data_IF_218470994029
#
_entry.id   IF_218470994029
#
_cell.length_a   1.000
_cell.length_b   1.000
_cell.length_c   1.000
_cell.angle_alpha   90.00
_cell.angle_beta   90.00
_cell.angle_gamma   90.00
#
_symmetry.space_group_name_H-M   'P 1'
#
loop_
_entity.id
_entity.type
_entity.pdbx_description
1 polymer ?
#
# COMPACT_ATOMS: atom_id res chain seq x y z
N UNK A 1 18.91 -3.00 -10.30
CA UNK A 1 17.43 -2.34 -10.04
C UNK A 1 16.45 -3.47 -10.27
N UNK A 2 16.00 -3.30 -11.71
CA UNK A 2 15.01 -4.13 -12.07
C UNK A 2 14.77 -5.88 -11.76
N UNK A 3 16.34 -6.55 -12.00
CA UNK A 3 16.65 -7.64 -11.71
C UNK A 3 16.18 -7.81 -10.35
N UNK A 4 17.03 -6.93 -10.09
CA UNK A 4 16.80 -7.02 -8.30
C UNK A 4 15.51 -7.00 -7.64
N UNK A 5 14.02 -6.48 -8.15
CA UNK A 5 13.02 -6.46 -7.61
C UNK A 5 12.64 -7.90 -8.40
N UNK A 6 12.88 -8.26 -9.77
CA UNK A 6 12.43 -9.35 -9.98
C UNK A 6 12.97 -10.86 -9.07
N UNK A 7 14.25 -10.87 -8.40
CA UNK A 7 14.82 -12.15 -7.48
C UNK A 7 14.09 -11.82 -6.31
N UNK A 8 13.18 -10.89 -5.86
CA UNK A 8 12.18 -10.89 -4.76
C UNK A 8 10.84 -10.83 -5.36
N UNK A 9 10.57 -11.02 -6.88
CA UNK A 9 9.00 -11.27 -7.29
C UNK A 9 8.02 -12.38 -6.17
N UNK A 10 8.85 -13.68 -5.96
CA UNK A 10 7.84 -14.21 -5.40
C UNK A 10 7.59 -14.17 -3.81
N UNK A 11 8.32 -12.74 -3.26
CA UNK A 11 8.20 -12.67 -1.58
C UNK A 11 7.45 -11.14 -2.06
N UNK A 12 7.25 -10.40 -2.76
CA UNK A 12 6.01 -9.24 -2.60
C UNK A 12 5.43 -9.22 -3.77
N UNK A 13 4.11 -8.58 -3.18
CA UNK A 13 2.99 -8.40 -4.26
C UNK A 13 3.31 -7.40 -5.26
N UNK A 14 3.97 -5.95 -5.00
CA UNK A 14 3.92 -5.14 -5.94
C UNK A 14 5.62 -4.60 -5.61
N UNK A 15 5.35 -3.16 -6.27
CA UNK A 15 6.26 -2.46 -6.13
C UNK A 15 5.62 -1.01 -6.28
N UNK A 16 6.20 0.11 -5.08
CA UNK A 16 5.93 1.63 -5.41
C UNK A 16 7.37 2.30 -5.57
N UNK A 17 6.91 3.05 -6.68
CA UNK A 17 7.81 3.81 -6.53
C UNK A 17 7.45 5.04 -6.24
N UNK A 18 8.57 5.86 -5.57
CA UNK A 18 8.49 7.30 -4.72
C UNK A 18 9.86 8.08 -4.54
N UNK A 19 10.29 9.05 -4.31
CA UNK A 19 11.36 9.74 -3.89
C UNK A 19 11.12 10.85 -5.25
N UNK A 20 12.14 12.02 -5.61
CA UNK A 20 12.36 12.24 -6.75
C UNK A 20 10.71 12.86 -7.52
N UNK A 21 10.64 13.56 -8.57
CA UNK A 21 9.40 13.11 -9.23
C UNK A 21 9.39 12.41 -10.39
N UNK A 22 8.84 11.20 -10.30
CA UNK A 22 9.24 10.08 -11.02
C UNK A 22 8.95 10.81 -12.54
N UNK A 23 7.58 11.31 -13.27
CA UNK A 23 7.51 11.81 -14.40
C UNK A 23 8.32 13.13 -14.92
N UNK A 24 9.88 13.42 -13.68
CA UNK A 24 10.78 14.59 -14.52
C UNK A 24 11.95 13.14 -14.91
N UNK A 25 11.71 12.17 -14.83
CA UNK A 25 12.96 10.88 -15.33
C UNK A 25 12.14 9.62 -16.45
N UNK A 26 11.05 10.33 -17.18
CA UNK A 26 10.22 9.44 -17.85
C UNK A 26 10.64 8.16 -18.53
N UNK A 27 11.84 8.83 -19.28
CA UNK A 27 12.32 7.41 -19.68
C UNK A 27 12.72 6.23 -18.73
N UNK A 28 13.73 6.48 -18.17
CA UNK A 28 14.14 5.87 -16.99
C UNK A 28 12.67 5.05 -16.30
N UNK A 29 11.94 5.69 -15.96
CA UNK A 29 10.58 5.49 -15.21
C UNK A 29 9.90 4.12 -16.12
N UNK A 30 9.62 4.60 -17.33
CA UNK A 30 9.28 3.78 -18.67
C UNK A 30 10.01 2.53 -19.14
N UNK A 31 11.55 2.44 -19.17
CA UNK A 31 12.36 1.22 -18.94
C UNK A 31 11.90 0.27 -17.87
N UNK A 32 12.14 0.72 -16.50
CA UNK A 32 11.71 0.12 -15.50
C UNK A 32 10.40 -0.78 -15.43
N UNK A 33 9.31 0.27 -15.70
CA UNK A 33 7.81 -0.41 -15.80
C UNK A 33 7.86 -1.25 -16.88
N UNK A 34 8.58 -1.29 -18.13
CA UNK A 34 8.71 -2.28 -19.07
C UNK A 34 9.26 -3.29 -18.78
N UNK A 35 10.38 -3.38 -18.07
CA UNK A 35 10.93 -4.41 -17.60
C UNK A 35 10.72 -5.61 -16.93
N UNK A 36 9.34 -4.98 -15.35
CA UNK A 36 8.39 -5.79 -14.95
C UNK A 36 7.22 -5.76 -15.45
N UNK A 37 6.94 -5.43 -16.41
CA UNK A 37 5.48 -5.67 -17.14
C UNK A 37 5.10 -7.29 -17.06
N UNK A 38 5.89 -8.12 -17.59
CA UNK A 38 6.00 -9.43 -17.26
C UNK A 38 5.41 -9.82 -16.15
N UNK A 39 5.97 -9.64 -14.74
CA UNK A 39 5.98 -10.11 -13.63
C UNK A 39 4.54 -9.78 -13.04
N UNK A 40 3.95 -10.91 -12.14
CA UNK A 40 2.39 -10.66 -10.96
C UNK A 40 2.55 -9.19 -10.07
N UNK A 41 4.33 -8.69 -10.32
CA UNK A 41 3.76 -7.29 -9.65
C UNK A 41 3.24 -6.38 -9.89
N UNK A 42 2.19 -5.55 -8.54
CA UNK A 42 1.80 -4.81 -9.05
C UNK A 42 2.55 -3.67 -8.85
N UNK A 43 2.38 -2.38 -9.77
CA UNK A 43 3.02 -1.01 -9.93
C UNK A 43 2.07 0.03 -9.35
N UNK A 44 2.46 0.84 -8.11
CA UNK A 44 2.08 2.14 -7.58
C UNK A 44 3.30 2.93 -7.81
N UNK A 45 3.01 4.04 -8.47
CA UNK A 45 3.62 5.53 -8.91
C UNK A 45 2.60 6.47 -8.04
N UNK A 46 3.79 7.26 -6.99
CA UNK A 46 3.10 8.81 -6.28
C UNK A 46 4.04 9.67 -7.20
N UNK A 47 3.35 10.95 -7.38
CA UNK A 47 3.83 12.00 -8.00
C UNK A 47 3.02 12.80 -7.62
N UNK A 48 3.92 14.07 -7.70
CA UNK A 48 2.95 15.62 -6.99
C UNK A 48 2.60 16.24 -8.44
N UNK A 49 2.49 15.44 -9.56
CA UNK A 49 1.77 16.10 -10.34
C UNK A 49 0.49 15.51 -10.57
N UNK A 50 -0.74 16.00 -11.06
CA UNK A 50 -1.91 15.54 -11.11
C UNK A 50 -2.42 14.60 -12.76
N UNK A 51 -3.24 13.80 -12.54
CA UNK A 51 -3.25 12.67 -13.56
C UNK A 51 -3.45 13.75 -15.17
N UNK A 52 -4.38 15.23 -15.12
CA UNK A 52 -4.46 15.71 -16.18
C UNK A 52 -2.87 16.33 -16.52
N UNK A 53 -2.18 16.67 -16.14
CA UNK A 53 -0.55 16.97 -15.84
C UNK A 53 -0.02 15.66 -16.79
N UNK A 54 0.28 14.74 -15.86
CA UNK A 54 0.83 13.74 -16.48
C UNK A 54 0.15 13.56 -17.98
N UNK A 55 -1.33 13.02 -18.47
CA UNK A 55 -1.28 13.18 -19.79
C UNK A 55 -1.02 13.48 -20.92
N UNK A 56 -0.31 15.41 -20.63
CA UNK A 56 0.00 16.24 -21.56
C UNK A 56 1.60 15.29 -21.85
N UNK A 57 1.92 15.00 -20.68
CA UNK A 57 3.83 14.70 -21.17
C UNK A 57 4.21 13.73 -22.57
N UNK A 58 4.79 13.87 -23.05
CA UNK A 58 5.21 12.89 -24.04
C UNK A 58 4.94 11.64 -23.85
N UNK A 59 5.70 11.05 -22.49
CA UNK A 59 5.83 9.70 -22.27
C UNK A 59 4.74 9.59 -21.53
N UNK A 60 4.19 10.41 -20.72
CA UNK A 60 2.83 10.10 -19.96
C UNK A 60 1.77 9.07 -20.06
N UNK A 61 1.35 8.93 -21.18
CA UNK A 61 -0.36 8.03 -21.77
C UNK A 61 0.89 6.51 -21.75
N UNK A 62 1.96 7.08 -22.49
CA UNK A 62 2.88 5.45 -22.23
C UNK A 62 3.15 4.54 -20.68
N UNK A 63 3.64 5.72 -20.07
CA UNK A 63 3.76 5.33 -18.49
C UNK A 63 2.34 4.81 -17.62
N UNK A 64 1.53 5.90 -17.80
CA UNK A 64 0.06 5.38 -17.51
C UNK A 64 -0.36 3.99 -17.70
N UNK A 65 -0.36 3.54 -18.90
CA UNK A 65 -0.71 2.45 -19.49
C UNK A 65 0.22 0.92 -18.28
N UNK A 66 1.46 1.60 -17.93
CA UNK A 66 2.00 0.15 -17.32
C UNK A 66 2.14 0.33 -15.72
N UNK A 67 0.93 0.95 -15.17
CA UNK A 67 0.73 1.39 -13.78
C UNK A 67 -0.34 1.30 -13.54
N UNK A 68 -0.68 0.03 -11.88
CA UNK A 68 -1.46 -0.64 -11.72
C UNK A 68 -2.22 0.91 -10.75
N UNK A 69 -1.64 1.63 -10.24
CA UNK A 69 -2.31 2.65 -9.18
C UNK A 69 -1.14 3.85 -9.27
N UNK A 70 -1.68 4.90 -9.30
CA UNK A 70 -0.98 6.66 -9.64
C UNK A 70 -1.68 7.11 -8.35
N UNK A 71 -0.53 7.53 -7.06
CA UNK A 71 -0.92 8.40 -6.20
C UNK A 71 -0.80 9.76 -6.69
N UNK A 72 -1.85 10.68 -7.43
CA UNK A 72 -1.44 12.22 -7.52
C UNK A 72 -1.53 12.97 -6.88
N UNK A 73 -0.78 14.26 -7.09
CA UNK A 73 -0.98 15.65 -6.35
C UNK A 73 0.21 15.76 -5.57
N UNK A 74 0.39 17.42 -5.73
CA UNK A 74 1.87 17.92 -4.55
C UNK A 74 1.61 17.63 -3.06
N UNK A 75 2.48 17.17 -2.40
CA UNK A 75 2.25 16.63 -1.04
C UNK A 75 2.13 18.50 -0.13
N UNK A 76 1.19 18.19 0.52
CA UNK A 76 1.14 19.12 1.32
C UNK A 76 0.80 19.44 3.30
N UNK A 77 1.98 19.61 3.86
CA UNK A 77 2.32 19.10 5.03
C UNK A 77 1.02 19.61 5.96
N UNK A 78 0.39 20.50 5.70
CA UNK A 78 -0.52 21.03 6.73
C UNK A 78 -2.34 20.67 6.33
N UNK A 79 -1.82 19.37 5.43
CA UNK A 79 -2.94 18.81 5.06
C UNK A 79 -2.50 17.02 5.42
N UNK A 80 -1.42 16.70 5.88
CA UNK A 80 -0.63 15.36 6.53
C UNK A 80 -2.08 14.59 6.61
N UNK A 81 -1.61 13.12 6.00
CA UNK A 81 -3.05 12.39 6.02
C UNK A 81 -2.04 10.60 6.81
N UNK A 82 -1.95 10.68 7.97
CA UNK A 82 -1.12 9.73 8.88
C UNK A 82 -1.57 8.40 8.74
N UNK A 83 -2.50 7.95 8.11
CA UNK A 83 -3.21 6.28 7.84
C UNK A 83 -3.10 5.72 7.06
N UNK A 84 -2.81 6.58 5.53
CA UNK A 84 -3.52 6.25 4.11
C UNK A 84 -2.04 6.16 3.28
N UNK A 85 -2.37 5.58 2.38
CA UNK A 85 -1.44 5.73 1.16
C UNK A 85 -1.56 7.42 0.68
N UNK A 86 -2.50 8.28 1.28
CA UNK A 86 -2.23 9.62 0.46
C UNK A 86 -1.38 10.22 1.73
N UNK A 87 -0.15 11.20 0.75
CA UNK A 87 0.70 11.76 1.82
C UNK A 87 -0.04 12.74 2.41
N UNK A 88 -1.01 13.60 1.77
CA UNK A 88 -1.90 14.43 1.88
C UNK A 88 -3.01 14.49 1.36
N UNK A 89 -4.02 15.11 2.61
CA UNK A 89 -6.06 15.14 1.62
C UNK A 89 -6.26 15.60 0.35
N UNK A 90 -5.05 16.80 -0.23
CA UNK A 90 -5.37 16.87 -1.69
C UNK A 90 -5.19 15.68 -2.86
N UNK A 91 -4.61 14.77 -2.46
CA UNK A 91 -3.94 13.67 -3.20
C UNK A 91 -5.15 12.82 -3.70
N UNK A 92 -4.96 12.16 -4.74
CA UNK A 92 -6.19 11.50 -5.23
C UNK A 92 -5.20 10.47 -5.77
N UNK A 93 -5.96 9.20 -5.50
CA UNK A 93 -5.92 7.84 -5.65
C UNK A 93 -6.33 7.60 -6.90
N UNK A 94 -5.90 7.05 -8.05
CA UNK A 94 -6.17 6.49 -9.09
C UNK A 94 -5.98 5.63 -9.58
N UNK A 95 -7.07 4.70 -9.55
CA UNK A 95 -6.92 2.82 -10.22
C UNK A 95 -6.87 2.90 -11.70
N UNK A 96 -5.97 2.56 -12.23
CA UNK A 96 -5.45 2.47 -13.89
C UNK A 96 -5.55 1.08 -14.37
N UNK A 97 -5.98 0.18 -13.24
CA UNK A 97 -6.63 -1.74 -13.67
C UNK A 97 -7.30 -1.82 -12.64
N UNK A 98 -8.14 -2.80 -13.13
CA UNK A 98 -8.80 -3.43 -11.74
C UNK A 98 -8.13 -4.46 -10.96
N UNK A 99 -6.78 -4.09 -11.31
CA UNK A 99 -6.05 -5.22 -10.08
C UNK A 99 -6.76 -4.76 -8.58
N UNK A 100 -6.67 -3.56 -8.11
CA UNK A 100 -7.01 -2.99 -7.01
C UNK A 100 -8.54 -2.47 -6.83
N UNK A 101 -9.51 -2.67 -5.63
CA UNK A 101 -10.45 -1.66 -5.59
C UNK A 101 -10.50 -0.14 -4.07
N UNK A 102 -11.05 0.40 -4.39
CA UNK A 102 -10.40 1.82 -3.56
C UNK A 102 -10.38 1.10 -2.09
N UNK A 103 -11.37 0.02 -1.43
CA UNK A 103 -11.37 -0.03 -0.22
C UNK A 103 -10.18 -0.65 0.29
N UNK A 104 -9.49 -1.36 -0.29
CA UNK A 104 -8.13 -2.08 -0.01
C UNK A 104 -7.44 -1.18 -0.25
N UNK A 105 -7.21 -0.09 -0.58
CA UNK A 105 -5.73 1.34 -0.74
C UNK A 105 -5.99 1.90 0.46
N UNK A 106 -7.45 1.94 1.12
CA UNK A 106 -7.65 3.04 2.08
C UNK A 106 -7.67 3.15 3.38
N UNK A 107 -7.21 1.66 3.30
CA UNK A 107 -6.64 1.11 4.79
C UNK A 107 -5.67 0.26 4.99
N UNK A 108 -4.35 0.46 3.90
CA UNK A 108 -3.05 -0.34 3.95
C UNK A 108 -1.92 0.19 5.39
N UNK A 109 -1.59 -0.83 6.00
CA UNK A 109 -0.65 0.03 6.95
C UNK A 109 0.76 -0.04 6.37
N UNK A 110 1.39 1.45 6.21
CA UNK A 110 2.37 1.70 5.80
C UNK A 110 3.45 0.52 6.38
N UNK A 111 4.61 0.04 5.11
CA UNK A 111 5.36 -0.58 5.87
C UNK A 111 6.07 -0.60 4.49
N UNK A 112 7.40 0.40 4.35
CA UNK A 112 7.72 0.81 3.06
C UNK A 112 9.62 0.36 3.61
N UNK A 113 9.71 -0.36 2.10
CA UNK A 113 11.23 -1.24 1.88
C UNK A 113 11.93 0.11 1.26
N UNK A 114 12.79 0.73 1.45
CA UNK A 114 13.40 1.01 0.66
C UNK A 114 14.74 0.57 0.30
N UNK A 115 15.46 0.13 -0.76
CA UNK A 115 16.50 -0.62 -1.34
C UNK A 115 17.16 0.97 -1.75
N UNK A 116 18.51 0.83 -1.62
CA UNK A 116 19.49 1.63 -1.80
C UNK A 116 20.20 1.29 -2.77
N UNK A 117 21.21 2.10 -3.80
CA UNK A 117 21.44 1.85 -5.08
C UNK A 117 23.13 0.97 -4.14
N UNK A 118 23.36 0.52 -3.29
CA UNK A 118 24.18 0.18 -2.17
C UNK A 118 23.43 -1.40 -2.15
N UNK A 119 22.63 -1.62 -2.04
CA UNK A 119 21.99 -3.25 -2.02
C UNK A 119 21.64 -3.01 -0.41
N UNK A 120 21.51 -1.78 0.52
CA UNK A 120 21.23 -2.08 1.62
C UNK A 120 19.47 -1.91 1.66
N UNK A 121 18.98 -2.46 2.51
CA UNK A 121 17.50 -1.85 2.99
C UNK A 121 16.90 -1.20 4.14
N UNK A 122 16.15 -0.26 3.73
CA UNK A 122 15.66 0.54 5.36
C UNK A 122 14.45 -0.28 5.29
N UNK A 123 14.05 -0.82 6.00
CA UNK A 123 12.37 -1.01 6.45
C UNK A 123 11.78 0.58 7.33
N UNK A 124 10.97 0.92 7.24
CA UNK A 124 10.13 2.20 7.96
C UNK A 124 8.58 2.12 7.82
N UNK A 125 8.11 2.35 9.11
CA UNK A 125 6.87 1.94 9.58
C UNK A 125 6.33 1.68 10.43
N UNK A 126 5.40 2.69 11.03
CA UNK A 126 4.94 2.41 12.52
C UNK A 126 3.82 1.35 12.61
N UNK A 127 4.24 0.16 12.90
CA UNK A 127 3.50 -0.80 13.70
C UNK A 127 5.03 -1.60 14.51
N UNK A 128 5.27 -1.60 15.77
CA UNK A 128 5.43 -3.08 16.32
C UNK A 128 5.15 -4.48 15.65
N UNK A 129 5.31 -5.21 15.02
CA UNK A 129 4.95 -6.25 14.84
C UNK A 129 4.81 -7.19 16.39
N UNK A 130 3.53 -7.40 16.52
CA UNK A 130 3.79 -8.45 18.04
C UNK A 130 3.13 -9.92 17.44
N UNK A 131 4.35 -10.75 17.38
CA UNK A 131 3.30 -12.01 17.31
C UNK A 131 2.57 -11.96 17.82
N UNK A 132 1.28 -12.91 17.14
CA UNK A 132 -0.31 -13.53 18.01
C UNK A 132 1.20 -14.98 18.56
N UNK A 133 0.74 -14.53 19.78
CA UNK A 133 1.17 -15.57 20.72
C UNK A 133 0.06 -17.41 20.48
N UNK A 134 -0.15 -17.66 19.62
CA UNK A 134 -0.89 -19.21 19.31
C UNK A 134 -1.50 -19.67 20.93
N UNK A 135 -2.53 -18.93 20.83
CA UNK A 135 -3.74 -19.24 22.22
C UNK A 135 -3.87 -20.93 21.23
N UNK A 136 -3.22 -21.76 22.02
CA UNK A 136 -3.73 -23.50 21.72
C UNK A 136 -5.38 -23.89 22.28
N UNK A 137 -5.98 -24.75 21.92
CA UNK A 137 -7.03 -24.88 21.92
C UNK A 137 -7.19 -25.03 23.39
N UNK A 138 -8.97 -24.55 23.95
CA UNK A 138 -9.88 -25.22 24.58
C UNK A 138 -11.19 -25.03 24.17
N UNK A 139 -11.90 -26.40 23.52
CA UNK A 139 -13.17 -26.20 22.59
C UNK A 139 -14.12 -26.50 24.04
N UNK A 140 -15.77 -26.30 23.65
CA UNK A 140 -16.36 -25.82 24.92
C UNK A 140 -17.19 -26.94 25.60
N UNK A 141 -18.28 -26.84 27.21
CA UNK A 141 -18.68 -27.51 27.90
C UNK A 141 -20.09 -26.57 27.29
N UNK A 142 -21.08 -27.30 26.88
CA UNK A 142 -22.39 -26.73 27.13
C UNK A 142 -22.99 -27.93 28.53
N UNK A 143 -23.86 -27.67 28.81
CA UNK A 143 -25.14 -27.89 29.82
C UNK A 143 -25.55 -27.14 31.03
N UNK A 144 -26.85 -26.75 31.06
CA UNK A 144 -27.40 -26.54 32.40
C UNK A 144 -28.83 -25.57 32.13
N UNK A 145 -29.89 -25.41 31.88
CA UNK A 145 -30.91 -25.17 31.82
C UNK A 145 -31.24 -24.92 33.48
N UNK A 146 -31.36 -23.78 34.31
CA UNK A 146 -32.38 -23.90 35.30
C UNK A 146 -33.00 -22.83 36.42
N UNK A 147 -33.61 -21.93 35.94
CA UNK A 147 -34.99 -21.79 36.78
C UNK A 147 -34.44 -20.61 38.33
N UNK A 148 -35.31 -19.21 38.30
CA UNK A 148 -35.34 -18.48 39.16
C UNK A 148 -37.10 -19.49 40.03
N UNK A 149 -37.06 -19.56 41.38
CA UNK A 149 -37.23 -17.75 41.84
C UNK A 149 -36.63 -18.76 43.39
N UNK A 150 -36.60 -17.02 44.11
CA UNK A 150 -36.96 -16.52 45.67
C UNK A 150 -35.90 -16.17 46.19
N UNK A 151 -36.81 -14.40 46.64
CA UNK A 151 -35.95 -13.42 47.79
C UNK A 151 -36.51 -14.36 49.48
N UNK A 152 -35.96 -13.42 50.29
CA UNK A 152 -36.55 -12.72 50.33
C UNK A 152 -35.21 -11.39 51.37
N UNK A 153 -35.97 -10.64 51.41
CA UNK A 153 -35.58 -9.40 53.13
C UNK A 153 -34.40 -9.19 53.61
N UNK A 154 -34.29 -7.87 53.74
CA UNK A 154 -33.69 -7.07 54.37
C UNK A 154 -32.46 -5.66 54.45
N UNK A 155 -33.16 -4.21 54.44
CA UNK A 155 -33.90 -3.53 55.49
C UNK A 155 -34.19 -2.36 54.74
#
# INVERSE_FOLDING_TARGET
MAAEILALATRIEGVSISGGEPFQQPEVLLDLLSRLADSHLSRLVFSGYTLPEIERFPLGPSILRQIDVLIAGRYVASRHVGHSLLGSANQQIHLLTGRYSRAQLVCVPRRELILHPDGAITVTGLSPWRPESHRSADLPSAAGRGVSPSGPEAS
#
